data_IF_240846180071
#
_entry.id   IF_240846180071
#
_cell.length_a   1.000
_cell.length_b   1.000
_cell.length_c   1.000
_cell.angle_alpha   90.00
_cell.angle_beta   90.00
_cell.angle_gamma   90.00
#
_symmetry.space_group_name_H-M   'P 1'
#
loop_
_entity.id
_entity.type
_entity.pdbx_description
1 polymer ?
#
# COMPACT_ATOMS: atom_id res chain seq x y z
N UNK A 1 -4.67 9.74 -2.79
CA UNK A 1 -5.22 10.21 -1.11
C UNK A 1 -4.58 10.93 -0.04
N UNK A 2 -4.88 12.22 0.06
CA UNK A 2 -3.30 12.99 1.20
C UNK A 2 -4.09 12.60 2.51
N UNK A 3 -2.92 11.95 3.06
CA UNK A 3 -2.85 11.67 4.75
C UNK A 3 -2.74 12.97 5.11
N UNK A 4 -3.72 13.43 6.05
CA UNK A 4 -3.64 14.91 6.77
C UNK A 4 -2.73 14.59 7.92
N UNK A 5 -1.64 14.65 8.22
CA UNK A 5 -0.41 14.45 9.06
C UNK A 5 -1.17 14.98 10.53
N UNK A 6 -1.49 16.39 10.50
CA UNK A 6 -1.95 17.11 11.46
C UNK A 6 -3.39 16.13 12.48
N UNK A 7 -3.90 15.81 11.78
CA UNK A 7 -4.80 14.54 11.85
C UNK A 7 -4.52 13.60 12.76
N UNK A 8 -3.59 12.94 12.07
CA UNK A 8 -3.01 11.29 12.87
C UNK A 8 -1.89 11.99 13.68
N UNK A 9 -1.21 12.81 13.84
CA UNK A 9 -0.84 12.92 14.99
C UNK A 9 -1.49 14.03 16.63
N UNK A 10 -2.73 14.74 15.96
CA UNK A 10 -3.74 14.61 17.06
C UNK A 10 -3.85 13.90 17.88
N UNK A 11 -5.14 12.99 16.99
CA UNK A 11 -5.20 11.59 17.49
C UNK A 11 -4.07 10.53 18.11
N UNK A 12 -3.38 10.35 17.80
CA UNK A 12 -1.98 9.52 18.15
C UNK A 12 -1.84 10.05 19.91
N UNK A 13 -1.95 11.39 19.73
CA UNK A 13 -1.78 12.29 21.30
C UNK A 13 -2.71 11.95 22.11
N UNK A 14 -3.73 12.04 21.56
CA UNK A 14 -4.87 11.80 22.50
C UNK A 14 -5.12 10.37 22.41
N UNK A 15 -4.13 9.50 22.06
CA UNK A 15 -4.58 7.81 22.31
C UNK A 15 -3.23 7.80 23.92
N UNK A 16 -1.92 8.38 23.35
CA UNK A 16 -1.21 8.25 23.86
C UNK A 16 -1.69 9.13 25.75
N UNK A 17 -2.65 9.74 25.42
CA UNK A 17 -3.41 10.57 26.92
C UNK A 17 -3.90 8.98 27.92
N UNK A 18 -4.70 8.15 27.36
CA UNK A 18 -5.51 7.34 27.78
C UNK A 18 -4.19 6.29 28.42
N UNK A 19 -2.81 6.55 27.97
CA UNK A 19 -2.17 5.37 28.26
C UNK A 19 -1.40 5.52 29.37
N UNK A 20 -0.92 4.54 30.27
CA UNK A 20 -0.05 5.06 31.86
C UNK A 20 1.19 4.65 31.50
N UNK A 21 2.48 5.39 31.90
CA UNK A 21 4.18 4.97 31.64
C UNK A 21 4.92 6.25 31.16
N UNK A 22 5.92 5.64 30.57
CA UNK A 22 6.57 6.84 29.69
C UNK A 22 6.33 7.09 28.66
N UNK A 23 5.89 8.90 28.89
CA UNK A 23 5.27 9.55 27.54
C UNK A 23 5.79 9.11 26.19
N UNK A 24 7.05 8.92 25.89
CA UNK A 24 7.81 9.09 24.63
C UNK A 24 7.60 7.41 24.23
N UNK A 25 7.60 6.08 24.99
CA UNK A 25 6.70 5.03 24.77
C UNK A 25 5.10 5.22 24.53
N UNK A 26 4.59 5.78 24.73
CA UNK A 26 3.17 5.75 24.43
C UNK A 26 2.87 6.59 23.73
N UNK A 27 3.43 7.58 23.23
CA UNK A 27 3.02 8.15 22.18
C UNK A 27 3.60 7.45 21.28
N UNK A 28 4.49 7.07 20.57
CA UNK A 28 5.48 5.92 19.86
C UNK A 28 4.49 4.78 19.23
N UNK A 29 3.35 4.01 20.85
CA UNK A 29 2.76 3.23 20.23
C UNK A 29 1.29 3.55 19.84
N UNK A 30 0.89 4.71 20.35
CA UNK A 30 -0.02 5.28 19.80
C UNK A 30 -0.04 6.12 18.74
N UNK A 31 1.03 6.23 18.01
CA UNK A 31 1.22 6.52 16.68
C UNK A 31 1.07 5.25 15.92
N UNK A 32 1.51 4.54 16.02
CA UNK A 32 1.65 3.06 15.49
C UNK A 32 -0.19 2.97 15.59
N UNK A 33 -0.82 3.33 16.46
CA UNK A 33 -2.27 2.86 16.04
C UNK A 33 -3.30 3.92 15.53
N UNK A 34 -2.72 4.76 15.53
CA UNK A 34 -3.36 6.15 14.86
C UNK A 34 -3.11 5.92 13.12
N UNK A 35 -1.74 5.52 12.69
CA UNK A 35 -1.64 5.41 12.16
C UNK A 35 -2.21 4.01 11.14
N UNK A 36 -2.26 3.14 11.70
CA UNK A 36 -3.03 1.90 11.82
C UNK A 36 -4.88 2.19 11.63
N UNK A 37 -5.30 3.15 11.86
CA UNK A 37 -6.04 3.62 11.41
C UNK A 37 -7.01 4.30 10.54
N UNK A 38 -5.70 4.98 10.33
CA UNK A 38 -5.87 5.67 8.70
C UNK A 38 -5.56 4.86 7.85
N UNK A 39 -4.60 3.89 7.97
CA UNK A 39 -4.04 2.74 6.69
C UNK A 39 -5.03 1.97 6.84
N UNK A 40 -5.98 1.86 7.41
CA UNK A 40 -7.04 0.39 7.68
C UNK A 40 -8.23 1.05 7.24
N UNK A 41 -9.33 0.61 6.15
CA UNK A 41 -9.47 -0.75 6.26
C UNK A 41 -9.06 -2.03 6.82
N UNK A 42 -10.08 -2.39 7.79
CA UNK A 42 -9.69 -3.78 8.94
C UNK A 42 -8.95 -4.58 8.19
N UNK A 43 -7.74 -5.00 7.83
CA UNK A 43 -6.96 -6.03 7.34
C UNK A 43 -7.82 -7.24 8.03
N UNK A 44 -8.14 -8.09 7.35
CA UNK A 44 -8.64 -9.13 7.82
C UNK A 44 -7.70 -10.53 8.85
N UNK A 45 -8.00 -10.73 9.88
CA UNK A 45 -7.25 -11.80 10.41
C UNK A 45 -6.63 -12.53 9.37
N UNK A 46 -5.47 -12.75 9.86
CA UNK A 46 -4.93 -14.10 8.78
C UNK A 46 -4.97 -15.48 9.14
N UNK A 47 -5.46 -16.92 8.39
CA UNK A 47 -6.04 -17.92 8.22
C UNK A 47 -4.64 -18.67 7.78
N UNK A 48 -4.49 -19.76 8.80
CA UNK A 48 -3.02 -20.34 8.78
C UNK A 48 -2.54 -21.43 9.90
N UNK A 49 -1.27 -21.92 9.53
CA UNK A 49 -0.88 -22.16 10.61
C UNK A 49 -0.11 -20.99 11.44
N UNK A 50 0.54 -21.09 12.93
CA UNK A 50 0.58 -20.26 13.66
C UNK A 50 2.18 -19.38 12.94
N UNK A 51 2.74 -20.37 12.30
CA UNK A 51 4.33 -19.89 11.51
C UNK A 51 3.85 -19.60 10.21
N UNK A 52 3.26 -20.05 9.21
CA UNK A 52 2.13 -19.31 8.35
C UNK A 52 1.81 -17.98 8.60
N UNK A 53 1.14 -17.31 9.77
CA UNK A 53 0.57 -16.48 9.99
C UNK A 53 1.60 -15.45 10.42
N UNK A 54 2.77 -15.45 11.20
CA UNK A 54 3.70 -14.87 11.88
C UNK A 54 4.36 -14.31 10.19
N UNK A 55 4.73 -15.35 9.45
CA UNK A 55 5.49 -15.01 8.16
C UNK A 55 5.25 -14.34 7.13
N UNK A 56 3.57 -14.70 7.13
CA UNK A 56 2.47 -13.52 6.17
C UNK A 56 2.67 -12.06 6.75
N UNK A 57 2.47 -12.14 7.89
CA UNK A 57 2.41 -10.82 8.83
C UNK A 57 3.32 -9.97 8.04
N UNK A 58 4.81 -10.61 8.25
CA UNK A 58 6.08 -9.70 7.84
C UNK A 58 6.01 -9.42 6.67
N UNK A 59 5.50 -10.39 5.73
CA UNK A 59 5.52 -10.30 4.30
C UNK A 59 4.22 -8.77 4.49
N UNK A 60 3.27 -9.16 4.80
CA UNK A 60 2.33 -7.95 4.54
C UNK A 60 2.52 -6.60 4.84
N UNK A 61 3.27 -6.50 5.93
CA UNK A 61 3.60 -5.34 6.74
C UNK A 61 4.64 -4.69 5.53
N UNK A 62 5.54 -5.41 4.88
CA UNK A 62 6.56 -4.84 3.69
C UNK A 62 6.06 -4.94 2.67
N UNK A 63 5.01 -5.40 2.08
CA UNK A 63 4.44 -5.35 0.97
C UNK A 63 3.50 -4.34 0.67
N UNK A 64 2.83 -4.24 1.71
CA UNK A 64 1.17 -3.25 1.40
C UNK A 64 2.40 -1.82 1.50
N UNK A 65 2.95 -0.97 2.15
CA UNK A 65 3.77 0.23 2.00
C UNK A 65 3.83 0.53 0.55
N UNK A 66 4.73 -0.70 -0.11
CA UNK A 66 4.95 -0.50 -1.50
C UNK A 66 4.64 -0.70 -2.19
N UNK A 67 3.18 -1.26 -1.95
CA UNK A 67 2.13 -1.19 -3.44
C UNK A 67 1.16 0.03 -3.38
N UNK A 68 1.14 0.83 -2.25
CA UNK A 68 0.89 2.00 -1.53
C UNK A 68 1.43 3.07 -2.15
N UNK A 69 2.43 3.22 -1.77
CA UNK A 69 3.17 4.26 -2.94
C UNK A 69 2.97 3.67 -4.33
N UNK A 70 3.35 2.72 -5.12
CA UNK A 70 3.36 2.63 -6.24
C UNK A 70 2.11 3.15 -6.76
N UNK A 71 0.56 2.88 -6.10
CA UNK A 71 -0.33 3.51 -6.87
C UNK A 71 -0.69 4.97 -6.30
N UNK A 72 0.14 5.66 -5.09
CA UNK A 72 0.16 6.79 -5.34
C UNK A 72 0.56 7.61 -6.33
N UNK A 73 2.03 6.77 -6.66
CA UNK A 73 2.28 7.76 -7.58
C UNK A 73 1.96 7.55 -9.19
N UNK A 74 0.98 6.28 -9.31
CA UNK A 74 0.45 6.11 -10.34
C UNK A 74 -1.03 7.74 -10.62
N UNK A 75 -1.64 8.05 -9.30
CA UNK A 75 -2.64 8.33 -9.11
C UNK A 75 -2.07 10.24 -9.36
N UNK A 76 -0.58 10.07 -8.80
CA UNK A 76 -0.15 11.68 -9.62
C UNK A 76 0.32 11.69 -11.14
N UNK A 77 0.92 10.52 -11.58
CA UNK A 77 0.92 10.43 -13.28
C UNK A 77 -0.34 10.47 -13.65
N UNK A 78 -1.66 10.40 -13.24
CA UNK A 78 -3.07 10.18 -13.78
C UNK A 78 -3.18 11.53 -13.85
N UNK A 79 -2.84 12.66 -12.97
CA UNK A 79 -3.49 13.34 -13.14
C UNK A 79 -2.11 14.92 -13.84
N UNK A 80 -1.12 14.31 -13.95
CA UNK A 80 -0.12 15.36 -13.98
C UNK A 80 0.82 14.73 -15.88
N UNK A 81 0.56 13.61 -15.97
CA UNK A 81 1.28 13.22 -17.34
C UNK A 81 0.58 13.73 -18.38
N UNK A 82 1.18 14.41 -19.70
CA UNK A 82 0.57 14.90 -20.38
C UNK A 82 -0.60 13.77 -21.27
N UNK A 83 0.38 12.27 -21.52
CA UNK A 83 -0.68 11.05 -22.05
C UNK A 83 -2.02 11.11 -21.40
N UNK A 84 -2.28 11.47 -20.43
CA UNK A 84 -3.90 11.07 -19.01
C UNK A 84 -4.61 12.22 -19.96
N UNK A 85 -3.72 13.70 -19.38
CA UNK A 85 -4.72 15.11 -19.62
C UNK A 85 -5.35 14.76 -20.80
N UNK A 86 -4.33 13.88 -21.63
CA UNK A 86 -5.14 14.31 -23.47
C UNK A 86 -6.61 13.14 -23.43
N UNK A 87 -6.80 12.18 -22.07
CA UNK A 87 -7.86 11.54 -22.23
C UNK A 87 -8.98 12.49 -21.24
N UNK A 88 -9.86 11.91 -21.52
CA UNK A 88 -10.95 12.18 -20.97
C UNK A 88 -11.13 12.27 -19.24
N UNK A 89 -11.94 13.31 -18.56
CA UNK A 89 -11.85 12.55 -17.22
C UNK A 89 -12.67 11.82 -16.48
N UNK A 90 -13.00 10.91 -17.08
CA UNK A 90 -13.81 9.75 -16.87
C UNK A 90 -13.10 8.54 -16.94
N UNK A 91 -12.35 8.09 -17.89
CA UNK A 91 -11.35 7.62 -18.22
C UNK A 91 -9.92 7.40 -16.84
N UNK A 92 -10.02 9.34 -16.67
CA UNK A 92 -8.65 9.51 -15.52
C UNK A 92 -9.09 9.19 -14.24
N UNK A 93 -10.59 8.92 -13.77
CA UNK A 93 -11.53 8.70 -12.55
C UNK A 93 -11.21 7.08 -12.61
N UNK A 94 -11.39 6.60 -13.90
CA UNK A 94 -11.98 4.93 -13.62
C UNK A 94 -10.42 4.11 -13.41
N UNK A 95 -9.57 4.60 -14.11
CA UNK A 95 -8.15 4.29 -13.59
C UNK A 95 -7.67 4.41 -12.07
N UNK A 96 -8.09 5.82 -11.62
CA UNK A 96 -7.27 6.02 -10.43
C UNK A 96 -8.74 4.33 -9.61
N UNK A 97 -10.19 4.34 -9.55
CA UNK A 97 -10.64 3.67 -9.12
C UNK A 97 -10.57 1.78 -9.45
N UNK A 98 -10.09 1.55 -10.42
CA UNK A 98 -9.19 0.44 -10.94
C UNK A 98 -7.73 0.25 -9.42
N UNK A 99 -7.27 1.44 -9.63
CA UNK A 99 -6.19 1.06 -8.69
C UNK A 99 -6.15 0.78 -7.24
N UNK A 100 -7.45 1.76 -7.45
CA UNK A 100 -7.91 1.64 -5.34
C UNK A 100 -8.58 -0.01 -5.23
N UNK A 101 -9.56 -0.32 -6.02
CA UNK A 101 -9.91 -1.81 -6.08
C UNK A 101 -8.50 -2.62 -5.81
N UNK A 102 -7.35 -2.93 -6.77
CA UNK A 102 -6.33 -3.58 -6.56
C UNK A 102 -5.68 -3.35 -5.28
N UNK A 103 -5.74 -2.24 -4.51
CA UNK A 103 -4.87 -2.71 -3.59
C UNK A 103 -6.12 -3.03 -2.51
N UNK A 104 -7.06 -2.59 -2.35
CA UNK A 104 -8.39 -3.01 -1.47
C UNK A 104 -8.30 -4.93 -1.84
N UNK A 105 -8.79 -5.64 -2.88
CA UNK A 105 -8.30 -6.84 -3.25
C UNK A 105 -7.38 -7.53 -2.35
N UNK A 106 -6.24 -7.13 -2.37
CA UNK A 106 -4.53 -7.24 -1.69
C UNK A 106 -4.97 -7.26 -0.61
N UNK A 107 -5.51 -6.15 0.16
CA UNK A 107 -5.69 -5.90 1.76
C UNK A 107 -6.61 -7.04 1.87
N UNK A 108 -7.63 -7.52 1.50
CA UNK A 108 -8.43 -8.77 1.87
C UNK A 108 -7.99 -9.50 2.15
N UNK A 109 -7.01 -10.06 1.41
CA UNK A 109 -6.50 -11.14 1.59
C UNK A 109 -6.65 -12.04 3.15
N UNK A 110 -7.15 -12.70 3.53
CA UNK A 110 -6.70 -13.74 4.38
C UNK A 110 -5.77 -14.61 4.72
N UNK A 111 -5.60 -15.22 3.89
CA UNK A 111 -4.94 -16.49 3.52
C UNK A 111 -3.26 -16.14 3.79
N UNK A 112 -3.06 -16.77 4.57
CA UNK A 112 -1.70 -16.82 5.34
C UNK A 112 -0.87 -17.49 4.18
N UNK A 113 -1.12 -18.38 3.55
CA UNK A 113 -0.40 -19.08 2.30
C UNK A 113 -0.20 -18.27 1.11
N UNK A 114 -1.94 -17.39 0.75
CA UNK A 114 -1.09 -16.99 -0.47
C UNK A 114 -0.22 -15.66 -0.58
N UNK A 115 -0.52 -14.90 0.51
CA UNK A 115 0.80 -13.97 0.93
C UNK A 115 1.95 -14.37 0.60
N UNK A 116 2.19 -15.84 1.47
CA UNK A 116 3.91 -16.41 0.85
C UNK A 116 4.02 -17.05 -0.16
N UNK A 117 3.33 -17.35 -0.76
CA UNK A 117 2.98 -17.81 -2.56
C UNK A 117 3.50 -16.80 -3.46
N UNK A 118 2.86 -15.55 -3.05
CA UNK A 118 2.80 -14.44 -3.90
C UNK A 118 3.66 -13.67 -3.68
N UNK A 119 4.54 -13.77 -2.71
CA UNK A 119 5.39 -12.36 -1.67
C UNK A 119 6.26 -13.02 -1.54
N UNK A 120 6.61 -14.47 -0.95
CA UNK A 120 7.00 -14.83 0.02
C UNK A 120 8.65 -14.86 -0.15
N UNK A 121 9.05 -14.78 -1.52
CA UNK A 121 10.70 -14.64 -1.94
C UNK A 121 10.51 -13.56 -3.02
N UNK A 122 9.96 -12.89 -2.43
CA UNK A 122 10.62 -11.24 -2.96
C UNK A 122 10.69 -10.02 -1.96
N UNK A 123 12.14 -9.78 -1.97
CA UNK A 123 13.05 -9.20 -1.28
C UNK A 123 12.83 -7.72 -1.03
N UNK A 124 13.24 -7.26 -2.48
CA UNK A 124 13.03 -5.69 -2.96
C UNK A 124 11.90 -5.16 -3.34
N UNK A 125 11.40 -4.00 -3.32
CA UNK A 125 10.35 -2.78 -3.76
C UNK A 125 10.02 -3.09 -5.37
N UNK A 126 11.27 -3.55 -6.22
CA UNK A 126 11.08 -3.68 -7.65
C UNK A 126 9.99 -4.60 -7.82
N UNK A 127 10.62 -6.17 -7.66
CA UNK A 127 10.25 -6.87 -7.41
C UNK A 127 8.69 -7.34 -6.94
N UNK A 128 8.46 -6.39 -5.69
CA UNK A 128 6.86 -6.21 -5.24
C UNK A 128 6.01 -5.66 -6.11
N UNK A 129 7.04 -4.42 -6.84
CA UNK A 129 6.10 -3.32 -7.66
C UNK A 129 5.69 -4.17 -9.26
N UNK A 130 6.54 -4.92 -9.38
CA UNK A 130 6.74 -5.42 -11.00
C UNK A 130 5.24 -7.08 -10.72
N UNK A 131 5.19 -7.29 -9.75
CA UNK A 131 4.23 -8.57 -9.61
C UNK A 131 3.06 -7.64 -9.47
N UNK A 132 3.15 -6.61 -8.75
CA UNK A 132 1.71 -5.91 -8.13
C UNK A 132 1.36 -5.58 -9.56
N UNK A 133 2.04 -4.76 -10.35
CA UNK A 133 1.91 -4.69 -12.00
C UNK A 133 1.47 -5.46 -12.62
N UNK A 134 1.89 -6.46 -12.75
CA UNK A 134 1.74 -7.63 -13.71
C UNK A 134 0.46 -8.02 -13.03
N UNK A 135 -0.48 -8.22 -11.66
CA UNK A 135 -1.57 -8.80 -11.25
C UNK A 135 -2.38 -7.68 -12.03
N UNK A 136 -2.22 -6.49 -11.65
CA UNK A 136 -3.01 -5.39 -12.33
C UNK A 136 -2.79 -5.20 -13.71
N UNK A 137 -2.08 -5.32 -14.39
CA UNK A 137 -2.03 -5.61 -15.87
C UNK A 137 -3.63 -6.90 -15.94
N UNK A 138 -3.38 -7.85 -15.44
CA UNK A 138 -4.23 -8.99 -15.75
C UNK A 138 -5.92 -9.15 -14.94
N UNK A 139 -5.98 -8.34 -13.93
CA UNK A 139 -6.84 -8.36 -13.63
C UNK A 139 -7.99 -6.64 -14.01
N UNK A 140 -7.31 -5.99 -14.16
CA UNK A 140 -7.96 -4.46 -14.36
C UNK A 140 -7.20 -3.57 -15.68
N UNK A 141 -6.88 -3.81 -16.45
CA UNK A 141 -6.24 -4.11 -17.76
C UNK A 141 -5.51 -2.58 -17.84
N UNK A 142 -4.58 -2.36 -16.88
CA UNK A 142 -3.74 -1.40 -16.40
C UNK A 142 -2.60 -1.37 -17.74
N UNK A 143 -2.07 -0.03 -18.52
CA UNK A 143 -1.82 -0.31 -19.51
C UNK A 143 -0.55 -0.39 -19.03
N UNK A 144 0.65 -1.53 -20.10
CA UNK A 144 1.61 -1.76 -19.97
C UNK A 144 2.69 -0.55 -20.01
N UNK A 145 2.52 0.45 -20.71
CA UNK A 145 3.44 2.21 -20.60
C UNK A 145 3.37 2.59 -19.16
N UNK A 146 1.96 2.63 -18.53
CA UNK A 146 1.99 2.79 -16.66
C UNK A 146 2.89 2.28 -16.05
N UNK A 147 2.80 0.41 -15.93
CA UNK A 147 3.46 -0.22 -15.05
C UNK A 147 4.64 0.08 -15.46
N UNK A 148 5.43 0.28 -17.30
CA UNK A 148 6.65 0.46 -17.03
C UNK A 148 7.03 1.82 -16.82
N UNK A 149 6.07 3.06 -16.03
CA UNK A 149 6.55 4.20 -15.75
C UNK A 149 6.70 3.78 -14.09
N UNK A 150 6.01 3.41 -13.44
CA UNK A 150 5.74 3.07 -12.13
C UNK A 150 7.27 2.37 -11.39
N UNK A 151 6.98 1.34 -12.69
CA UNK A 151 8.91 -0.12 -12.39
C UNK A 151 9.93 1.28 -12.33
N UNK A 152 9.95 2.11 -13.58
CA UNK A 152 11.21 2.95 -13.87
C UNK A 152 11.58 3.81 -12.59
N UNK A 153 10.58 4.21 -12.06
CA UNK A 153 10.90 5.23 -10.80
C UNK A 153 11.04 4.67 -9.38
N UNK A 154 10.82 3.50 -9.30
CA UNK A 154 11.37 2.10 -8.16
C UNK A 154 12.85 2.58 -8.83
N UNK A 155 12.95 1.44 -9.50
CA UNK A 155 14.21 1.63 -9.99
C UNK A 155 15.25 2.67 -10.00
N UNK A 156 14.81 3.94 -10.55
CA UNK A 156 15.89 4.93 -10.33
C UNK A 156 16.42 4.99 -9.28
N UNK A 157 15.61 5.12 -8.28
CA UNK A 157 15.44 5.29 -7.03
C UNK A 157 16.39 4.14 -5.90
N UNK A 158 16.56 3.10 -6.68
CA UNK A 158 17.59 2.13 -5.48
C UNK A 158 19.03 2.31 -6.73
N UNK A 159 19.41 3.52 -7.12
CA UNK A 159 20.59 3.86 -7.47
C UNK A 159 20.99 5.15 -6.82
N UNK A 160 19.99 5.65 -6.07
CA UNK A 160 20.53 7.11 -5.41
C UNK A 160 20.54 6.62 -4.36
#
# INVERSE_FOLDING_TARGET
MKVNLKKVMKKAHELAKKMVGDYAARLALALRQAWKEVRNVVLPEMKGSQKQIAWAEDIRSRVIPVVEKAINYFYEAVETKEFYQSRSEEFRMRRKEEGTKALETLKAIDSAKEWIDRFGYKNDEEEIVSFFCYIAQEYFDISSRVCTAIRKEFTARACE
#
